data_IF_859181994493
#
_entry.id   IF_859181994493
#
_cell.length_a   1.000
_cell.length_b   1.000
_cell.length_c   1.000
_cell.angle_alpha   90.00
_cell.angle_beta   90.00
_cell.angle_gamma   90.00
#
_symmetry.space_group_name_H-M   'P 1'
#
loop_
_entity.id
_entity.type
_entity.pdbx_description
1 polymer ?
#
# COMPACT_ATOMS: atom_id res chain seq x y z
N UNK A 1 5.37 -19.71 10.53
CA UNK A 1 4.96 -18.85 9.31
C UNK A 1 5.32 -17.60 8.60
N UNK A 2 5.49 -17.76 7.50
CA UNK A 2 5.95 -16.16 7.04
C UNK A 2 4.00 -15.40 6.72
N UNK A 3 4.33 -14.48 7.39
CA UNK A 3 3.05 -13.21 7.52
C UNK A 3 2.86 -12.91 5.89
N UNK A 4 3.97 -12.35 5.14
CA UNK A 4 3.83 -12.18 4.02
C UNK A 4 3.42 -13.21 2.63
N UNK A 5 3.81 -14.08 3.32
CA UNK A 5 2.90 -15.44 2.40
C UNK A 5 1.68 -15.74 2.73
N UNK A 6 0.75 -15.48 3.90
CA UNK A 6 -0.57 -15.82 4.30
C UNK A 6 -1.13 -14.49 3.11
N UNK A 7 -0.38 -12.93 3.45
CA UNK A 7 -1.04 -12.13 2.97
C UNK A 7 -1.58 -12.32 1.47
N UNK A 8 -0.15 -12.88 0.86
CA UNK A 8 0.06 -13.16 -0.71
C UNK A 8 -1.08 -14.18 -1.16
N UNK A 9 -1.50 -14.77 -0.53
CA UNK A 9 -2.58 -16.21 -0.05
C UNK A 9 -3.54 -15.70 -0.03
N UNK A 10 -3.96 -15.16 0.76
CA UNK A 10 -5.29 -14.12 1.10
C UNK A 10 -5.73 -13.03 -0.20
N UNK A 11 -4.54 -12.29 -0.46
CA UNK A 11 -4.99 -11.54 -1.27
C UNK A 11 -5.17 -12.40 -2.79
N UNK A 12 -4.79 -13.86 -3.55
CA UNK A 12 -4.63 -14.51 -4.11
C UNK A 12 -5.92 -15.29 -4.62
N UNK A 13 -6.50 -15.55 -3.65
CA UNK A 13 -7.83 -16.34 -3.16
C UNK A 13 -9.16 -15.06 -3.43
N UNK A 14 -9.13 -14.10 -2.34
CA UNK A 14 -9.89 -12.96 -3.16
C UNK A 14 -10.02 -12.43 -4.54
N UNK A 15 -8.98 -12.47 -4.80
CA UNK A 15 -8.62 -11.64 -6.40
C UNK A 15 -8.99 -12.76 -7.21
N UNK A 16 -8.75 -13.96 -7.13
CA UNK A 16 -9.70 -15.59 -8.25
C UNK A 16 -11.35 -15.21 -7.99
N UNK A 17 -11.65 -15.28 -6.30
CA UNK A 17 -13.56 -15.05 -6.24
C UNK A 17 -13.54 -13.96 -6.95
N UNK A 18 -13.09 -12.70 -7.18
CA UNK A 18 -13.46 -11.38 -7.45
C UNK A 18 -13.43 -11.88 -9.33
N UNK A 19 -12.58 -12.26 -9.75
CA UNK A 19 -12.52 -12.30 -11.22
C UNK A 19 -13.41 -13.09 -11.94
N UNK A 20 -14.09 -14.43 -11.37
CA UNK A 20 -14.70 -15.07 -11.75
C UNK A 20 -15.91 -14.68 -11.17
N UNK A 21 -16.27 -14.47 -10.47
CA UNK A 21 -17.78 -13.21 -10.36
C UNK A 21 -17.80 -12.47 -11.32
N UNK A 22 -16.52 -11.54 -11.40
CA UNK A 22 -16.98 -10.87 -12.51
C UNK A 22 -17.09 -11.19 -14.13
N UNK A 23 -16.40 -12.05 -14.16
CA UNK A 23 -16.09 -12.93 -15.44
C UNK A 23 -18.11 -13.46 -16.13
N UNK A 24 -18.64 -13.80 -14.64
CA UNK A 24 -20.22 -14.10 -14.85
C UNK A 24 -21.00 -12.65 -14.85
N UNK A 25 -20.45 -12.20 -14.95
CA UNK A 25 -21.39 -10.45 -15.16
C UNK A 25 -22.63 -10.57 -13.68
N UNK A 26 -21.87 -11.33 -12.50
CA UNK A 26 -22.88 -11.48 -10.88
C UNK A 26 -22.20 -10.82 -9.72
N UNK A 27 -23.38 -10.66 -9.16
CA UNK A 27 -22.66 -9.87 -7.74
C UNK A 27 -22.95 -10.57 -6.41
N UNK A 28 -21.69 -10.34 -5.57
CA UNK A 28 -21.66 -10.49 -4.33
C UNK A 28 -22.74 -10.91 -3.40
N UNK A 29 -24.24 -10.76 -3.99
CA UNK A 29 -25.28 -11.14 -3.51
C UNK A 29 -25.67 -12.55 -4.27
N UNK A 30 -25.41 -12.82 -5.64
CA UNK A 30 -25.59 -13.71 -6.03
C UNK A 30 -24.43 -14.81 -6.57
N UNK A 31 -23.23 -14.71 -6.24
CA UNK A 31 -22.41 -15.79 -6.19
C UNK A 31 -22.62 -16.31 -4.94
N UNK A 32 -22.42 -18.12 -5.03
CA UNK A 32 -21.78 -18.63 -3.79
C UNK A 32 -20.20 -19.58 -4.50
N UNK A 33 -19.38 -19.73 -4.06
CA UNK A 33 -17.90 -20.15 -4.12
C UNK A 33 -18.17 -21.70 -3.11
N UNK A 34 -17.55 -22.79 -3.81
CA UNK A 34 -17.62 -23.94 -3.28
C UNK A 34 -15.94 -24.33 -2.95
N UNK A 35 -15.09 -24.47 -1.91
CA UNK A 35 -14.34 -25.00 -2.16
C UNK A 35 -14.18 -26.16 -1.66
N UNK A 36 -15.57 -27.33 -1.28
CA UNK A 36 -15.24 -28.56 -0.67
C UNK A 36 -14.89 -29.57 -2.12
N UNK A 37 -14.63 -30.81 -1.54
CA UNK A 37 -13.75 -31.36 -2.21
C UNK A 37 -14.68 -32.00 -3.64
N UNK A 38 -14.32 -32.27 -4.96
CA UNK A 38 -14.25 -32.43 -5.93
C UNK A 38 -15.63 -31.01 -6.73
N UNK A 39 -15.43 -29.76 -6.19
CA UNK A 39 -16.34 -28.86 -6.56
C UNK A 39 -15.06 -27.94 -7.57
N UNK A 40 -16.04 -27.00 -8.73
CA UNK A 40 -15.19 -26.63 -9.27
C UNK A 40 -14.23 -25.45 -8.79
N UNK A 41 -14.37 -24.32 -7.65
CA UNK A 41 -13.62 -23.66 -7.44
C UNK A 41 -11.93 -24.13 -6.47
N UNK A 42 -12.65 -25.70 -5.99
CA UNK A 42 -11.45 -26.25 -5.27
C UNK A 42 -10.63 -26.90 -6.63
N UNK A 43 -10.80 -26.68 -7.95
CA UNK A 43 -10.34 -27.59 -8.80
C UNK A 43 -9.39 -26.11 -9.22
N UNK A 44 -10.25 -25.42 -9.41
CA UNK A 44 -8.86 -23.89 -9.80
C UNK A 44 -8.39 -23.50 -8.67
N UNK A 45 -8.17 -23.84 -7.38
CA UNK A 45 -6.87 -23.02 -6.46
C UNK A 45 -6.01 -24.72 -6.81
N UNK A 46 -6.70 -25.80 -6.52
CA UNK A 46 -5.84 -27.22 -6.86
C UNK A 46 -4.26 -26.55 -8.28
N UNK A 47 -5.05 -26.56 -9.27
CA UNK A 47 -4.67 -25.85 -11.01
C UNK A 47 -4.23 -24.55 -10.64
N UNK A 48 -4.16 -23.63 -10.44
CA UNK A 48 -3.59 -22.12 -9.79
C UNK A 48 -2.30 -22.33 -8.95
N UNK A 49 -2.63 -22.45 -7.68
CA UNK A 49 -1.65 -22.06 -6.54
C UNK A 49 -1.14 -23.42 -5.65
N UNK A 50 -1.78 -24.69 -6.52
CA UNK A 50 -1.15 -25.85 -5.87
C UNK A 50 -1.42 -26.29 -4.39
N UNK A 51 -2.55 -25.47 -3.58
CA UNK A 51 -2.20 -25.28 -2.10
C UNK A 51 -3.08 -26.58 -2.06
N UNK A 52 -2.69 -27.13 -0.76
CA UNK A 52 -3.06 -28.33 0.13
C UNK A 52 -4.56 -28.07 0.77
N UNK A 53 -5.36 -28.78 0.80
CA UNK A 53 -6.75 -28.61 1.72
C UNK A 53 -6.02 -28.03 2.91
N UNK A 54 -5.64 -28.60 3.60
CA UNK A 54 -5.67 -27.46 4.95
C UNK A 54 -5.00 -26.32 4.72
N UNK A 55 -3.98 -25.71 3.69
CA UNK A 55 -3.27 -24.71 3.73
C UNK A 55 -4.84 -24.03 3.46
N UNK A 56 -5.65 -24.75 2.50
CA UNK A 56 -6.45 -23.44 1.54
C UNK A 56 -7.83 -23.22 2.65
N UNK A 57 -8.19 -24.24 3.59
CA UNK A 57 -8.92 -24.18 4.31
C UNK A 57 -8.51 -23.24 5.63
N UNK A 58 -7.62 -23.23 6.19
CA UNK A 58 -6.59 -22.07 6.53
C UNK A 58 -7.00 -20.74 6.23
N UNK A 59 -6.94 -20.41 5.27
CA UNK A 59 -6.90 -19.09 4.28
C UNK A 59 -8.13 -19.10 4.08
N UNK A 60 -8.99 -19.48 4.04
CA UNK A 60 -10.76 -19.16 4.33
C UNK A 60 -11.01 -19.08 5.71
N UNK A 61 -10.27 -19.98 6.59
CA UNK A 61 -10.58 -19.49 8.07
C UNK A 61 -10.43 -17.82 8.32
N UNK A 62 -9.13 -17.70 7.97
CA UNK A 62 -7.91 -16.23 8.08
C UNK A 62 -9.24 -15.15 7.62
N UNK A 63 -9.77 -15.51 5.68
CA UNK A 63 -10.78 -14.60 5.36
C UNK A 63 -12.16 -14.49 6.01
N UNK A 64 -12.50 -15.18 6.42
CA UNK A 64 -13.48 -15.68 7.78
C UNK A 64 -13.98 -14.89 8.66
N UNK A 65 -12.68 -15.21 9.47
CA UNK A 65 -12.31 -13.87 10.68
C UNK A 65 -12.13 -12.59 10.27
N UNK A 66 -11.55 -12.64 8.96
CA UNK A 66 -11.54 -10.69 9.01
C UNK A 66 -12.59 -10.40 8.22
N UNK A 67 -13.69 -11.05 8.10
CA UNK A 67 -15.03 -10.44 7.84
C UNK A 67 -14.75 -10.08 5.76
N UNK A 68 -13.63 -10.82 5.25
CA UNK A 68 -13.53 -10.71 3.90
C UNK A 68 -14.28 -11.93 2.87
N UNK A 69 -14.96 -13.16 3.74
CA UNK A 69 -15.72 -13.61 3.10
C UNK A 69 -16.74 -14.28 4.17
N UNK A 70 -17.95 -14.43 3.99
CA UNK A 70 -18.72 -15.37 5.11
C UNK A 70 -19.15 -16.65 4.29
N UNK A 71 -18.43 -17.41 5.21
CA UNK A 71 -18.72 -18.97 5.42
C UNK A 71 -19.97 -19.26 5.54
N UNK A 72 -21.39 -19.73 4.67
CA UNK A 72 -22.20 -19.76 5.50
C UNK A 72 -22.69 -21.67 5.23
N UNK A 73 -21.28 -22.56 5.23
CA UNK A 73 -21.35 -23.89 5.29
C UNK A 73 -20.42 -24.48 6.31
N UNK A 74 -20.98 -25.57 6.83
CA UNK A 74 -19.81 -26.27 7.30
C UNK A 74 -18.73 -27.22 6.69
N UNK A 75 -18.69 -27.39 5.69
CA UNK A 75 -18.21 -27.79 4.55
C UNK A 75 -17.11 -27.45 3.57
N UNK A 76 -17.27 -25.86 3.49
CA UNK A 76 -16.93 -24.66 2.50
C UNK A 76 -17.46 -25.01 1.41
N UNK A 77 -18.79 -25.56 1.43
CA UNK A 77 -19.43 -25.43 0.06
C UNK A 77 -19.73 -24.21 -0.38
N UNK A 78 -20.36 -23.32 0.22
CA UNK A 78 -21.22 -22.19 0.08
C UNK A 78 -20.01 -20.55 0.74
N UNK A 79 -19.70 -20.12 -0.03
CA UNK A 79 -19.16 -18.54 0.74
C UNK A 79 -19.42 -17.68 -0.45
N UNK A 80 -19.70 -16.70 0.64
CA UNK A 80 -20.19 -15.49 -0.19
C UNK A 80 -18.77 -14.55 0.21
N UNK A 81 -18.12 -13.88 -1.12
CA UNK A 81 -17.33 -12.67 -0.75
C UNK A 81 -17.74 -11.64 -0.05
N UNK A 82 -17.66 -10.59 0.22
CA UNK A 82 -18.24 -9.62 1.27
C UNK A 82 -17.73 -8.46 0.65
N UNK A 83 -18.22 -7.04 0.63
CA UNK A 83 -18.09 -5.94 0.23
C UNK A 83 -16.33 -5.32 0.41
N UNK A 84 -16.07 -5.75 1.64
CA UNK A 84 -14.62 -5.66 2.39
C UNK A 84 -13.77 -6.71 1.23
N UNK A 85 -13.70 -7.85 1.22
CA UNK A 85 -13.53 -8.83 -0.13
C UNK A 85 -12.98 -8.70 -0.75
N UNK A 86 -14.59 -7.91 -1.53
CA UNK A 86 -14.13 -7.56 -2.99
C UNK A 86 -13.57 -5.79 -3.19
N UNK A 87 -13.52 -5.27 -2.07
CA UNK A 87 -13.13 -3.74 -2.60
C UNK A 87 -11.49 -4.25 -2.00
N UNK A 88 -11.57 -5.06 -1.23
CA UNK A 88 -9.67 -5.67 -1.26
C UNK A 88 -8.75 -6.32 -2.67
N UNK A 89 -9.94 -7.15 -3.05
CA UNK A 89 -9.37 -7.76 -4.49
C UNK A 89 -9.39 -7.05 -5.28
N UNK A 90 -9.95 -5.86 -6.00
CA UNK A 90 -10.14 -5.06 -6.49
C UNK A 90 -8.76 -4.01 -6.35
N UNK A 91 -8.48 -3.38 -5.04
CA UNK A 91 -6.97 -2.98 -4.92
C UNK A 91 -6.15 -3.50 -4.86
N UNK A 92 -6.14 -5.14 -5.00
CA UNK A 92 -4.48 -5.60 -5.21
C UNK A 92 -4.84 -5.82 -6.70
N UNK A 93 -5.83 -5.87 -7.84
CA UNK A 93 -5.60 -5.79 -9.19
C UNK A 93 -5.14 -4.87 -9.44
N UNK A 94 -5.69 -3.72 -9.41
CA UNK A 94 -5.68 -2.42 -9.53
C UNK A 94 -4.15 -1.92 -8.88
N UNK A 95 -3.86 -1.73 -7.50
CA UNK A 95 -3.06 -1.26 -7.21
C UNK A 95 -1.84 -1.37 -7.72
N UNK A 96 -1.41 -2.70 -7.69
CA UNK A 96 -0.13 -2.85 -8.64
C UNK A 96 0.02 -2.22 -9.71
N UNK A 97 -0.76 -1.72 -10.54
CA UNK A 97 -0.97 -1.39 -11.86
C UNK A 97 -1.08 0.52 -11.97
N UNK A 98 -1.80 0.99 -10.81
CA UNK A 98 -2.63 2.10 -10.68
C UNK A 98 -2.13 3.67 -9.98
N UNK A 99 -0.57 3.07 -10.30
CA UNK A 99 0.59 4.79 -10.25
C UNK A 99 0.32 5.37 -11.43
N UNK A 100 -0.28 4.74 -12.50
CA UNK A 100 -0.56 5.70 -13.55
C UNK A 100 -1.56 6.28 -13.78
N UNK A 101 -3.04 5.58 -13.58
CA UNK A 101 -3.80 6.10 -13.45
C UNK A 101 -4.61 6.94 -12.42
N UNK A 102 -3.84 7.37 -11.36
CA UNK A 102 -4.29 7.96 -10.27
C UNK A 102 -3.78 9.42 -10.44
N UNK A 103 -3.97 10.37 -11.70
CA UNK A 103 -4.20 11.57 -12.11
C UNK A 103 -5.18 11.97 -11.27
N UNK A 104 -3.83 13.43 -10.44
CA UNK A 104 -4.94 14.42 -9.74
C UNK A 104 -5.84 13.27 -8.77
N UNK A 105 -5.16 13.86 -7.54
CA UNK A 105 -5.79 13.90 -5.88
C UNK A 105 -7.55 13.17 -5.58
N UNK A 106 -7.60 11.98 -5.38
CA UNK A 106 -8.34 11.24 -4.63
C UNK A 106 -7.97 11.93 -2.82
N UNK A 107 -8.95 12.52 -2.53
CA UNK A 107 -9.02 12.86 -0.90
C UNK A 107 -9.72 12.24 -0.19
N UNK A 108 -9.31 11.32 0.80
CA UNK A 108 -9.68 10.02 1.24
C UNK A 108 -10.27 10.46 2.54
N UNK A 109 -9.09 11.16 2.86
CA UNK A 109 -9.87 11.55 4.81
C UNK A 109 -8.99 13.05 5.20
N UNK A 110 -9.76 13.51 5.82
CA UNK A 110 -8.96 14.68 6.57
C UNK A 110 -8.50 14.47 7.47
N UNK A 111 -7.05 14.67 8.19
CA UNK A 111 -6.43 14.63 9.53
C UNK A 111 -6.06 16.23 10.13
N UNK A 112 -6.51 16.09 10.89
CA UNK A 112 -6.13 17.24 12.01
C UNK A 112 -5.42 16.97 13.00
N UNK A 113 -3.76 17.05 12.64
CA UNK A 113 -3.21 17.08 13.84
C UNK A 113 -2.37 18.03 14.53
N UNK A 114 -2.57 18.36 15.70
CA UNK A 114 -2.32 19.35 16.54
C UNK A 114 -0.90 18.95 17.15
N UNK A 115 0.44 19.20 16.07
CA UNK A 115 1.70 18.56 16.18
C UNK A 115 2.26 18.11 14.95
N UNK A 116 3.76 18.00 15.03
CA UNK A 116 4.27 17.58 13.71
C UNK A 116 3.82 16.08 13.88
N UNK A 117 3.12 15.58 12.56
CA UNK A 117 2.80 14.33 12.26
C UNK A 117 3.24 13.77 10.70
N UNK A 118 3.59 12.68 11.03
CA UNK A 118 4.15 12.47 9.20
C UNK A 118 3.34 11.41 8.76
N UNK A 119 2.73 11.44 8.18
CA UNK A 119 1.78 10.58 7.36
C UNK A 119 2.64 10.12 6.05
N UNK A 120 3.03 8.66 5.93
CA UNK A 120 3.44 7.83 4.96
C UNK A 120 5.39 7.91 5.05
N UNK A 121 6.27 7.28 4.38
CA UNK A 121 7.59 7.69 3.98
C UNK A 121 7.54 8.46 2.56
N UNK A 122 6.86 9.21 2.33
CA UNK A 122 6.89 10.07 0.72
C UNK A 122 7.38 11.49 1.34
N UNK A 123 6.77 11.76 2.67
CA UNK A 123 7.02 13.71 2.68
C UNK A 123 8.10 13.72 3.56
N UNK A 124 9.12 13.07 4.32
CA UNK A 124 10.21 13.02 4.65
C UNK A 124 11.38 13.20 3.41
N UNK A 125 11.20 12.07 2.41
CA UNK A 125 11.82 12.17 0.95
C UNK A 125 11.55 13.39 0.37
N UNK A 126 10.70 13.67 0.58
CA UNK A 126 10.07 15.23 -0.43
C UNK A 126 10.92 16.45 -0.03
N UNK A 127 11.26 16.12 1.56
CA UNK A 127 12.01 17.30 1.87
C UNK A 127 13.37 17.15 1.93
N UNK A 128 13.48 16.08 1.86
CA UNK A 128 15.04 16.21 1.99
C UNK A 128 15.89 16.03 0.48
N UNK A 129 14.64 15.67 -0.54
CA UNK A 129 14.75 15.68 -2.40
C UNK A 129 14.91 17.42 -2.56
N UNK A 130 14.20 18.00 -1.60
CA UNK A 130 13.92 20.34 -2.34
C UNK A 130 15.35 20.40 -1.94
N UNK A 131 15.57 19.86 -0.42
CA UNK A 131 16.70 20.34 -0.38
C UNK A 131 17.93 20.57 -0.64
N UNK A 132 18.37 18.89 -1.10
CA UNK A 132 19.62 18.23 -1.84
C UNK A 132 19.21 19.26 -3.84
N UNK A 133 18.67 19.10 -3.94
CA UNK A 133 17.61 19.61 -5.26
C UNK A 133 18.64 21.33 -5.21
N UNK A 134 18.19 22.10 -4.10
CA UNK A 134 18.31 24.06 -3.58
C UNK A 134 20.12 23.80 -3.67
N UNK A 135 20.50 22.92 -2.65
CA UNK A 135 22.39 22.87 -2.89
C UNK A 135 22.76 22.66 -4.07
N UNK A 136 22.71 21.89 -5.07
CA UNK A 136 22.90 21.13 -6.39
C UNK A 136 22.18 22.66 -7.13
N UNK A 137 21.03 23.53 -6.87
CA UNK A 137 20.80 24.49 -8.20
C UNK A 137 21.85 26.18 -7.73
N UNK A 138 21.99 25.84 -5.83
CA UNK A 138 22.88 26.69 -5.58
C UNK A 138 24.41 26.90 -6.51
N UNK A 139 24.85 25.31 -6.61
CA UNK A 139 26.55 25.24 -7.13
C UNK A 139 26.02 25.27 -8.51
N UNK A 140 25.15 25.20 -9.37
CA UNK A 140 25.08 24.88 -10.77
C UNK A 140 25.05 26.63 -10.93
N UNK A 141 24.54 27.42 -9.84
CA UNK A 141 24.60 28.42 -10.56
C UNK A 141 25.78 29.61 -11.52
N UNK A 142 25.44 30.32 -11.93
CA UNK A 142 26.32 31.72 -12.44
C UNK A 142 26.64 32.59 -11.43
N UNK A 143 25.97 32.12 -10.06
CA UNK A 143 26.98 33.17 -8.95
C UNK A 143 28.15 33.20 -9.23
N UNK A 144 28.71 33.91 -7.66
CA UNK A 144 30.20 33.69 -7.85
C UNK A 144 30.42 32.51 -6.44
N UNK A 145 31.97 32.57 -6.53
CA UNK A 145 31.91 31.66 -5.30
C UNK A 145 31.43 31.86 -3.75
N UNK A 146 31.71 33.16 -3.60
CA UNK A 146 31.28 33.94 -2.46
C UNK A 146 29.91 33.94 -2.46
N UNK A 147 29.01 34.49 -3.12
CA UNK A 147 27.44 33.86 -3.04
C UNK A 147 26.93 32.76 -2.55
N UNK A 148 27.24 31.78 -3.37
CA UNK A 148 27.45 30.51 -2.95
C UNK A 148 27.71 29.91 -2.02
N UNK A 149 28.76 30.16 -1.38
CA UNK A 149 29.29 29.94 -0.07
C UNK A 149 28.06 30.70 1.20
N UNK A 150 28.09 32.22 0.85
CA UNK A 150 26.82 32.67 1.66
C UNK A 150 25.74 31.76 1.63
N UNK A 151 25.01 31.55 0.48
CA UNK A 151 23.94 31.24 0.36
C UNK A 151 23.89 29.68 0.68
N UNK A 152 24.77 28.86 1.13
CA UNK A 152 24.66 27.49 1.69
C UNK A 152 25.02 27.52 2.68
N UNK A 153 25.98 28.49 4.07
CA UNK A 153 26.11 28.91 5.09
C UNK A 153 24.29 29.39 5.82
N UNK A 154 23.53 30.16 5.11
CA UNK A 154 22.32 30.55 5.33
C UNK A 154 21.07 29.09 5.33
N UNK A 155 21.30 28.71 4.71
CA UNK A 155 20.94 27.54 4.89
C UNK A 155 20.54 26.15 5.56
N UNK A 156 22.16 26.25 6.07
CA UNK A 156 22.81 25.36 7.39
C UNK A 156 22.49 26.40 8.40
N UNK A 157 22.57 27.45 8.46
CA UNK A 157 21.87 27.97 9.64
C UNK A 157 20.54 27.87 10.12
N UNK A 158 19.73 27.93 9.31
CA UNK A 158 18.27 27.50 9.60
C UNK A 158 17.59 26.15 9.49
N UNK A 159 18.42 25.06 8.86
CA UNK A 159 18.20 23.55 9.31
C UNK A 159 18.83 23.40 10.66
N UNK A 160 19.63 24.04 11.27
CA UNK A 160 19.75 24.16 12.13
C UNK A 160 19.27 24.15 13.73
N UNK A 161 18.54 25.02 13.64
CA UNK A 161 17.67 26.29 14.23
C UNK A 161 16.82 25.21 14.93
N UNK A 162 16.61 25.18 16.06
CA UNK A 162 15.64 24.43 16.63
C UNK A 162 14.28 24.27 16.70
N UNK A 163 13.56 25.45 16.79
CA UNK A 163 12.59 25.58 15.75
C UNK A 163 11.96 25.10 14.60
N UNK A 164 13.55 24.85 13.78
CA UNK A 164 12.93 24.62 12.37
C UNK A 164 12.80 22.74 12.09
N UNK A 165 13.36 22.46 12.94
CA UNK A 165 14.09 21.10 12.89
C UNK A 165 13.14 20.40 13.75
N UNK A 166 12.35 21.14 14.93
CA UNK A 166 10.90 20.39 15.60
C UNK A 166 10.00 20.37 14.84
N UNK A 167 10.28 20.93 13.68
CA UNK A 167 8.71 21.41 12.59
C UNK A 167 9.30 20.53 11.31
N UNK A 168 10.44 20.13 10.97
CA UNK A 168 10.29 19.38 9.41
C UNK A 168 11.07 18.12 10.12
N UNK A 169 11.26 18.02 11.24
CA UNK A 169 11.66 16.72 11.88
C UNK A 169 13.34 16.63 11.64
N UNK A 170 14.17 14.77 11.60
CA UNK A 170 15.77 15.32 11.73
C UNK A 170 16.33 15.11 10.31
N UNK A 171 15.95 16.11 9.12
CA UNK A 171 15.98 16.09 7.95
C UNK A 171 18.18 16.21 8.22
N UNK A 172 18.15 17.72 8.87
CA UNK A 172 19.40 18.01 8.50
C UNK A 172 20.83 17.60 8.91
N UNK A 173 20.86 16.14 9.62
CA UNK A 173 22.16 15.66 9.54
C UNK A 173 22.14 14.64 7.82
N UNK A 174 21.23 14.78 7.27
CA UNK A 174 21.04 13.90 5.80
C UNK A 174 21.40 14.54 4.59
N UNK A 175 21.74 15.77 4.33
CA UNK A 175 21.56 16.49 3.54
C UNK A 175 23.64 16.71 2.69
N UNK A 176 23.63 16.39 1.42
CA UNK A 176 25.16 16.38 1.64
C UNK A 176 25.61 17.30 0.84
N UNK A 177 27.01 18.21 1.80
CA UNK A 177 27.10 19.40 1.14
C UNK A 177 26.93 20.38 2.14
N UNK A 178 25.99 20.24 2.73
CA UNK A 178 25.43 21.11 4.63
C UNK A 178 26.28 20.93 5.40
N UNK A 179 27.06 19.73 5.85
CA UNK A 179 27.92 19.05 6.82
C UNK A 179 29.08 18.82 6.21
#
# INVERSE_FOLDING_TARGET
>A
MDAEKIQKDIDSLLTLMNDDMESLGATIKTVTFGFADGQEDRKAIDELFNWSEEHLFRVIKICNSRSLIQNVSNDYSRIHLTEEGQSRAISVKHGKNRSYELGASMQIATLNVNGPAQVGNGNTQNIHNVFNQLVKNIEDSSASDEDKAEAKSRLTSLLEHPLVTSIIGSVAGSIPGLF
#
